data_IF_199995313181
#
_entry.id   IF_199995313181
#
_cell.length_a   1.000
_cell.length_b   1.000
_cell.length_c   1.000
_cell.angle_alpha   90.00
_cell.angle_beta   90.00
_cell.angle_gamma   90.00
#
_symmetry.space_group_name_H-M   'P 1'
#
loop_
_entity.id
_entity.type
_entity.pdbx_description
1 polymer ?
#
# COMPACT_ATOMS: atom_id res chain seq x y z
N UNK A 1 -0.22 -18.74 31.33
CA UNK A 1 -0.50 -17.78 30.70
C UNK A 1 0.10 -16.59 31.02
N UNK A 2 0.30 -16.23 29.77
CA UNK A 2 0.83 -14.99 29.39
C UNK A 2 -0.12 -13.55 30.00
N UNK A 3 0.47 -12.77 30.84
CA UNK A 3 -0.34 -11.94 31.63
C UNK A 3 -0.57 -10.56 30.12
N UNK A 4 -1.99 -10.55 29.72
CA UNK A 4 -2.37 -9.60 28.94
C UNK A 4 -1.35 -8.06 29.87
N UNK A 5 -0.76 -8.17 28.58
CA UNK A 5 0.10 -6.31 29.14
C UNK A 5 -1.15 -5.67 28.24
N UNK A 6 -1.26 -4.65 28.52
CA UNK A 6 -2.10 -3.87 28.19
C UNK A 6 -1.88 -2.99 27.57
N UNK A 7 -0.84 -2.96 27.12
CA UNK A 7 0.12 -2.10 26.45
C UNK A 7 0.59 -2.90 24.89
N UNK A 8 0.28 -4.04 25.14
CA UNK A 8 0.65 -5.06 23.85
C UNK A 8 -0.85 -5.34 22.98
N UNK A 9 -0.55 -4.56 21.64
CA UNK A 9 -1.75 -4.83 20.74
C UNK A 9 -1.34 -5.88 19.20
N UNK A 10 -2.24 -7.25 19.86
CA UNK A 10 -2.19 -8.07 19.04
C UNK A 10 -2.65 -7.88 17.76
N UNK A 11 -2.29 -7.77 16.35
CA UNK A 11 -2.82 -7.76 15.15
C UNK A 11 -4.27 -8.93 14.90
N UNK A 12 -5.66 -8.20 14.66
CA UNK A 12 -6.43 -8.68 14.85
C UNK A 12 -7.60 -8.70 15.35
N UNK A 13 -7.01 -8.19 17.12
CA UNK A 13 -7.39 -7.54 18.35
C UNK A 13 -8.04 -6.34 17.64
N UNK A 14 -9.52 -6.18 18.23
CA UNK A 14 -10.28 -4.63 18.07
C UNK A 14 -9.38 -3.46 18.13
N UNK A 15 -9.36 -2.31 17.63
CA UNK A 15 -9.14 -1.36 17.36
C UNK A 15 -9.86 -0.10 18.52
N UNK A 16 -9.45 0.40 19.22
CA UNK A 16 -10.10 1.03 20.14
C UNK A 16 -11.17 2.06 19.09
N UNK A 17 -12.00 2.36 19.84
CA UNK A 17 -12.98 3.26 19.26
C UNK A 17 -12.59 4.69 18.15
N UNK A 18 -11.30 5.23 18.97
CA UNK A 18 -11.24 6.69 18.26
C UNK A 18 -9.70 6.29 18.00
N UNK A 19 -8.97 5.10 17.61
CA UNK A 19 -7.68 4.70 16.88
C UNK A 19 -7.99 4.16 15.35
N UNK A 20 -6.60 4.65 14.94
CA UNK A 20 -6.26 3.57 13.50
C UNK A 20 -5.31 2.90 13.89
N UNK A 21 -5.08 1.68 13.78
CA UNK A 21 -4.65 0.38 13.75
C UNK A 21 -3.51 0.81 11.72
N UNK A 22 -2.28 0.79 11.51
CA UNK A 22 -2.17 0.99 10.36
C UNK A 22 -0.30 -0.60 10.69
N UNK A 23 -0.73 -1.07 9.67
CA UNK A 23 -0.03 -2.83 10.16
C UNK A 23 1.25 -2.75 8.62
N UNK A 24 2.16 -3.04 8.71
CA UNK A 24 3.14 -3.27 7.21
C UNK A 24 2.78 -4.53 7.45
N UNK A 25 2.43 -5.01 6.30
CA UNK A 25 2.09 -6.17 5.66
C UNK A 25 3.16 -6.67 4.32
N UNK A 26 3.73 -5.61 3.88
CA UNK A 26 4.92 -5.84 2.76
C UNK A 26 5.85 -4.16 2.61
N UNK A 27 7.22 -4.54 2.94
CA UNK A 27 7.64 -2.89 3.28
C UNK A 27 8.70 -2.97 1.79
N UNK A 28 8.86 -3.65 1.27
CA UNK A 28 9.76 -3.92 0.01
C UNK A 28 9.51 -3.38 -1.78
N UNK A 29 10.44 -3.52 -2.25
CA UNK A 29 10.19 -3.09 -3.45
C UNK A 29 9.96 -4.73 -4.43
N UNK A 30 10.31 -4.53 -5.70
CA UNK A 30 9.84 -5.86 -6.75
C UNK A 30 11.18 -7.17 -6.52
N UNK A 31 12.05 -6.52 -5.10
CA UNK A 31 12.49 -7.91 -5.68
C UNK A 31 12.15 -8.81 -3.67
N UNK A 32 10.94 -9.38 -3.92
CA UNK A 32 10.32 -10.29 -2.55
C UNK A 32 11.55 -10.73 -2.12
N UNK A 33 11.66 -10.64 -0.57
CA UNK A 33 12.15 -11.85 0.29
C UNK A 33 11.70 -12.14 0.71
N UNK A 34 12.40 -14.04 1.71
CA UNK A 34 11.55 -13.91 2.94
C UNK A 34 11.21 -13.23 4.04
N UNK A 35 12.32 -12.07 4.15
CA UNK A 35 11.80 -11.12 5.33
C UNK A 35 11.30 -9.83 5.29
N UNK A 36 11.08 -9.93 4.01
CA UNK A 36 10.71 -8.42 3.20
C UNK A 36 9.52 -8.88 2.16
N UNK A 37 8.50 -9.13 2.20
CA UNK A 37 7.28 -9.28 1.27
C UNK A 37 7.68 -6.80 0.56
N UNK A 38 6.68 -7.54 -0.67
CA UNK A 38 6.82 -6.14 -1.61
C UNK A 38 5.59 -5.58 -0.64
N UNK A 39 5.41 -4.32 -1.45
CA UNK A 39 4.32 -3.30 -1.06
C UNK A 39 3.00 -3.55 -0.10
N UNK A 40 2.38 -3.37 0.59
CA UNK A 40 1.13 -3.66 1.11
C UNK A 40 0.83 -3.39 2.12
N UNK A 41 -0.31 -2.72 3.16
CA UNK A 41 -0.47 -2.37 4.61
C UNK A 41 -2.18 -2.34 4.43
N UNK A 42 -1.92 -3.08 6.18
CA UNK A 42 -3.37 -3.06 6.38
C UNK A 42 -4.19 -1.95 7.26
N UNK A 43 -5.31 -1.35 7.28
CA UNK A 43 -5.45 -0.40 7.98
C UNK A 43 -6.95 -0.81 8.76
N UNK A 44 -6.88 -0.83 10.13
CA UNK A 44 -8.21 -1.36 10.90
C UNK A 44 -8.75 0.53 11.67
N UNK A 45 -9.58 0.25 11.70
CA UNK A 45 -10.17 1.30 12.10
C UNK A 45 -11.07 1.34 13.35
N UNK A 46 -11.27 1.61 14.64
CA UNK A 46 -12.26 1.47 15.86
C UNK A 46 -13.85 1.51 15.69
N UNK A 47 -14.07 1.73 14.03
CA UNK A 47 -15.59 1.41 14.05
C UNK A 47 -15.43 -0.11 13.33
N UNK A 48 -14.17 -0.52 13.42
CA UNK A 48 -14.56 -1.95 12.74
C UNK A 48 -14.36 -2.15 11.00
N UNK A 49 -13.87 -1.06 10.15
CA UNK A 49 -13.80 -0.76 9.13
C UNK A 49 -12.15 -1.68 8.79
N UNK A 50 -11.93 -2.26 7.33
CA UNK A 50 -10.52 -2.55 7.16
C UNK A 50 -10.06 -2.00 6.12
N UNK A 51 -8.85 -1.90 5.58
CA UNK A 51 -8.67 -1.39 4.38
C UNK A 51 -7.40 -1.94 3.61
N UNK A 52 -6.98 -2.32 2.57
CA UNK A 52 -5.90 -3.29 2.32
C UNK A 52 -5.47 -1.93 1.20
N UNK A 53 -4.11 -1.15 2.05
CA UNK A 53 -3.48 -0.77 0.40
C UNK A 53 -2.46 -1.23 -0.29
N UNK A 54 -2.18 -1.44 -1.41
CA UNK A 54 -1.67 -2.52 -2.22
C UNK A 54 -1.37 -3.96 -1.63
N UNK A 55 -1.29 -4.88 -2.04
CA UNK A 55 -1.08 -5.93 -1.77
C UNK A 55 0.20 -7.17 -2.67
N UNK A 56 1.41 -6.11 -2.65
CA UNK A 56 2.16 -6.50 -3.06
C UNK A 56 3.23 -8.34 -3.27
N UNK A 57 4.22 -8.87 -3.68
CA UNK A 57 3.83 -10.40 -3.74
C UNK A 57 4.74 -10.67 -2.20
N UNK A 58 4.31 -11.63 -1.46
CA UNK A 58 4.71 -12.44 -0.01
C UNK A 58 3.87 -11.48 0.75
N UNK A 59 3.00 -10.44 0.59
CA UNK A 59 2.43 -9.62 1.25
C UNK A 59 0.89 -10.54 1.99
N UNK A 60 0.37 -11.53 1.01
CA UNK A 60 -0.54 -12.15 1.67
C UNK A 60 -0.74 -13.16 2.71
N UNK A 61 0.97 -13.64 2.86
CA UNK A 61 1.53 -14.48 3.28
C UNK A 61 1.33 -13.96 5.09
N UNK A 62 1.89 -12.85 5.04
CA UNK A 62 1.88 -11.97 6.56
C UNK A 62 0.63 -11.58 6.75
N UNK A 63 -0.05 -10.96 6.05
CA UNK A 63 -1.69 -10.71 6.35
C UNK A 63 -2.24 -11.92 7.22
N UNK A 64 -2.40 -12.92 6.15
CA UNK A 64 -2.22 -14.56 7.13
C UNK A 64 -2.09 -14.60 8.43
N UNK A 65 -0.98 -14.18 8.57
CA UNK A 65 -0.41 -14.59 9.81
C UNK A 65 -0.57 -13.55 10.99
N UNK A 66 -1.40 -12.61 11.08
CA UNK A 66 -1.90 -11.86 11.41
C UNK A 66 -3.14 -12.08 12.10
N UNK A 67 -4.06 -13.65 11.78
CA UNK A 67 -5.14 -14.05 12.26
C UNK A 67 -6.36 -13.25 11.91
N UNK A 68 -5.88 -11.91 11.33
CA UNK A 68 -7.82 -11.18 11.09
C UNK A 68 -8.60 -11.94 10.02
N UNK A 69 -9.58 -11.99 9.72
CA UNK A 69 -11.00 -12.69 9.47
C UNK A 69 -10.98 -12.43 8.42
N UNK A 70 -10.89 -13.16 6.88
CA UNK A 70 -11.29 -13.09 6.64
C UNK A 70 -12.63 -12.34 5.38
N UNK A 71 -13.59 -12.21 6.41
CA UNK A 71 -14.46 -11.54 5.70
C UNK A 71 -14.45 -10.30 6.36
N UNK A 72 -13.43 -9.93 6.67
CA UNK A 72 -13.39 -8.32 7.15
C UNK A 72 -12.37 -8.39 5.79
N UNK A 73 -11.70 -8.80 5.25
CA UNK A 73 -10.36 -7.78 4.31
C UNK A 73 -11.05 -8.00 2.81
N UNK A 74 -12.05 -7.09 2.52
CA UNK A 74 -13.14 -6.94 1.26
C UNK A 74 -12.95 -5.68 0.78
N UNK A 75 -11.60 -4.85 0.96
CA UNK A 75 -11.46 -3.29 0.61
C UNK A 75 -10.15 -2.97 -0.21
N UNK A 76 -9.95 -3.32 -1.23
CA UNK A 76 -8.61 -3.18 -1.21
C UNK A 76 -8.32 -1.72 -2.63
N UNK A 77 -7.03 -0.98 -1.94
CA UNK A 77 -6.88 0.28 -3.11
C UNK A 77 -5.39 -0.25 -3.42
N UNK A 78 -5.20 -0.07 -5.10
CA UNK A 78 -4.06 -0.35 -5.77
C UNK A 78 -3.63 1.11 -6.14
N UNK A 79 -2.30 1.50 -5.96
CA UNK A 79 -1.58 2.69 -5.99
C UNK A 79 -1.26 2.95 -7.71
N UNK A 80 -1.26 1.76 -7.95
CA UNK A 80 -0.65 1.44 -9.72
C UNK A 80 -0.41 -0.05 -9.48
N UNK A 81 -0.52 -0.26 -11.22
CA UNK A 81 0.14 -2.06 -11.35
C UNK A 81 0.86 -2.50 -11.76
N UNK A 82 2.09 -1.83 -10.73
CA UNK A 82 3.03 -3.01 -10.78
C UNK A 82 3.01 -4.13 -10.03
N UNK A 83 3.78 -5.01 -10.35
CA UNK A 83 3.64 -6.51 -9.70
C UNK A 83 3.71 -6.57 -8.23
N UNK A 84 4.81 -5.62 -7.87
CA UNK A 84 5.58 -5.58 -6.72
C UNK A 84 4.29 -4.90 -5.55
N UNK A 85 2.98 -4.34 -5.85
CA UNK A 85 1.67 -3.22 -5.40
C UNK A 85 0.83 -4.74 -5.93
N UNK A 86 0.68 -5.40 -6.38
CA UNK A 86 -0.86 -6.07 -6.92
C UNK A 86 -0.45 -7.69 -6.53
N UNK A 87 0.57 -8.56 -6.80
CA UNK A 87 1.22 -9.63 -7.04
C UNK A 87 0.57 -10.64 -5.85
N UNK A 88 0.26 -10.12 -4.85
CA UNK A 88 -1.09 -11.53 -4.17
C UNK A 88 -2.59 -11.17 -4.32
N UNK A 89 -2.55 -10.19 -5.00
CA UNK A 89 -4.48 -10.33 -4.98
C UNK A 89 -5.43 -11.18 -5.49
N UNK A 90 -4.74 -12.50 -6.31
CA UNK A 90 -5.09 -12.96 -6.92
C UNK A 90 -4.83 -14.32 -5.65
N UNK A 91 -3.91 -14.43 -4.56
CA UNK A 91 -3.99 -15.28 -3.43
C UNK A 91 -5.02 -14.88 -2.48
N UNK A 92 -4.88 -13.50 -2.13
CA UNK A 92 -5.85 -12.82 -1.38
C UNK A 92 -7.51 -13.45 -1.70
N UNK A 93 -7.83 -13.00 -2.99
CA UNK A 93 -9.26 -13.21 -3.50
C UNK A 93 -9.74 -14.87 -3.35
N UNK A 94 -8.34 -15.53 -3.61
CA UNK A 94 -8.87 -17.17 -3.23
C UNK A 94 -8.79 -17.49 -2.24
N UNK A 95 -8.36 -16.87 -1.11
CA UNK A 95 -8.20 -17.29 0.37
C UNK A 95 -9.50 -16.71 0.72
N UNK A 96 -9.91 -15.95 0.82
CA UNK A 96 -11.21 -15.09 0.41
C UNK A 96 -12.32 -15.74 0.69
N UNK A 97 -12.13 -16.40 -0.46
CA UNK A 97 -13.30 -17.52 -0.31
C UNK A 97 -13.57 -18.30 0.21
N UNK A 98 -12.33 -19.12 0.39
CA UNK A 98 -12.04 -20.44 1.43
C UNK A 98 -12.24 -20.00 3.25
N UNK A 99 -12.20 -18.97 3.63
CA UNK A 99 -12.16 -18.57 4.92
C UNK A 99 -13.47 -17.58 5.36
N UNK A 100 -14.18 -17.57 4.22
CA UNK A 100 -15.60 -17.06 4.33
C UNK A 100 -15.89 -15.65 4.54
N UNK A 101 -15.32 -14.64 3.43
CA UNK A 101 -15.47 -13.81 2.81
C UNK A 101 -17.01 -13.79 2.06
N UNK A 102 -18.03 -13.27 2.46
CA UNK A 102 -19.37 -13.30 1.95
C UNK A 102 -19.83 -12.28 0.54
N UNK A 103 -19.22 -11.34 0.84
CA UNK A 103 -19.34 -9.79 0.30
C UNK A 103 -18.09 -10.16 -1.13
N UNK A 104 -18.36 -9.61 -2.09
CA UNK A 104 -17.49 -9.46 -3.22
C UNK A 104 -16.21 -8.75 -2.39
N UNK A 105 -15.15 -9.20 -3.05
CA UNK A 105 -13.88 -8.17 -3.07
C UNK A 105 -13.54 -7.18 -4.01
N UNK A 106 -13.71 -5.96 -3.23
CA UNK A 106 -14.02 -4.72 -3.94
C UNK A 106 -12.72 -3.99 -4.24
N UNK A 107 -11.90 -3.70 -4.93
CA UNK A 107 -10.54 -3.19 -5.44
C UNK A 107 -10.90 -1.85 -6.23
N UNK A 108 -10.52 -0.59 -6.02
CA UNK A 108 -10.06 0.81 -6.50
C UNK A 108 -9.04 0.26 -7.14
N UNK A 109 -9.03 1.01 -8.30
CA UNK A 109 -7.47 1.70 -8.57
C UNK A 109 -7.43 2.71 -9.62
N UNK A 110 -6.44 3.30 -10.33
CA UNK A 110 -6.59 4.48 -10.97
C UNK A 110 -7.35 4.16 -12.44
N UNK A 111 -7.69 5.00 -13.14
CA UNK A 111 -7.35 4.82 -14.99
C UNK A 111 -6.17 4.92 -15.25
N UNK A 112 -5.62 4.90 -16.75
CA UNK A 112 -4.36 5.24 -17.29
C UNK A 112 -4.39 5.99 -18.54
N UNK A 113 -4.07 7.15 -19.15
CA UNK A 113 -3.76 7.53 -20.51
C UNK A 113 -4.14 6.89 -21.56
N UNK A 114 -3.83 5.31 -21.23
CA UNK A 114 -4.34 4.31 -22.66
C UNK A 114 -5.16 3.53 -21.66
N UNK A 115 -6.48 3.53 -21.94
CA UNK A 115 -7.59 2.69 -21.07
C UNK A 115 -7.15 1.09 -21.17
N UNK A 116 -6.57 0.49 -22.09
CA UNK A 116 -6.18 -1.26 -22.11
C UNK A 116 -4.87 -1.18 -20.48
N UNK A 117 -4.41 -0.15 -20.12
CA UNK A 117 -3.34 -0.33 -18.77
C UNK A 117 -4.19 0.21 -17.59
N UNK A 118 -5.36 0.92 -17.95
CA UNK A 118 -6.01 0.70 -16.65
C UNK A 118 -6.44 -0.01 -15.43
N UNK A 119 -7.12 -0.05 -14.51
CA UNK A 119 -7.57 -0.46 -13.39
C UNK A 119 -8.95 -1.99 -14.14
N UNK A 120 -9.87 -1.08 -14.72
CA UNK A 120 -10.83 -1.45 -15.29
C UNK A 120 -10.32 -2.97 -16.20
N UNK A 121 -9.31 -2.50 -17.41
CA UNK A 121 -9.18 -3.57 -17.78
C UNK A 121 -8.01 -4.88 -17.88
N UNK A 122 -7.66 -3.95 -16.44
CA UNK A 122 -6.58 -5.15 -15.31
C UNK A 122 -7.44 -6.35 -14.77
N UNK A 123 -8.83 -5.80 -14.41
CA UNK A 123 -10.16 -6.06 -13.39
C UNK A 123 -10.53 -7.39 -14.30
N UNK A 124 -11.13 -6.85 -15.76
CA UNK A 124 -11.25 -7.42 -16.76
C UNK A 124 -10.40 -9.01 -16.76
N UNK A 125 -8.67 -8.94 -17.04
CA UNK A 125 -8.04 -9.53 -17.36
C UNK A 125 -8.13 -10.70 -15.87
N UNK A 126 -7.91 -10.15 -14.64
CA UNK A 126 -8.45 -10.65 -13.63
C UNK A 126 -8.72 -11.66 -13.65
N UNK A 127 -10.65 -11.35 -13.75
CA UNK A 127 -11.63 -12.25 -13.41
C UNK A 127 -11.22 -13.25 -14.64
N UNK A 128 -10.84 -13.02 -15.59
CA UNK A 128 -10.37 -14.71 -16.56
C UNK A 128 -9.28 -15.51 -15.92
N UNK A 129 -8.36 -14.69 -15.73
CA UNK A 129 -7.41 -15.38 -14.76
C UNK A 129 -7.54 -16.76 -13.35
N UNK A 130 -8.84 -15.53 -13.02
CA UNK A 130 -9.56 -16.93 -11.53
C UNK A 130 -10.22 -17.96 -11.79
N UNK A 131 -10.82 -17.38 -13.46
CA UNK A 131 -12.04 -18.14 -13.62
C UNK A 131 -12.26 -19.91 -13.10
N UNK A 132 -10.82 -20.24 -13.55
CA UNK A 132 -10.70 -21.38 -13.19
C UNK A 132 -10.96 -22.13 -11.58
N UNK A 133 -10.16 -21.26 -10.77
CA UNK A 133 -10.12 -21.17 -9.35
C UNK A 133 -11.52 -21.39 -8.62
N UNK A 134 -12.12 -20.02 -8.88
CA UNK A 134 -13.10 -19.67 -8.68
C UNK A 134 -14.38 -20.62 -8.99
N UNK A 135 -14.42 -21.09 -9.79
CA UNK A 135 -15.27 -22.00 -10.28
C UNK A 135 -15.01 -23.55 -9.92
N UNK A 136 -13.64 -23.77 -9.41
CA UNK A 136 -13.74 -24.77 -8.66
C UNK A 136 -13.63 -25.03 -7.34
N UNK A 137 -13.50 -24.18 -7.01
CA UNK A 137 -13.86 -23.85 -5.17
C UNK A 137 -15.32 -23.60 -5.67
N UNK A 138 -16.02 -23.14 -6.06
CA UNK A 138 -17.60 -23.06 -5.75
C UNK A 138 -18.30 -24.15 -5.27
N UNK A 139 -17.71 -25.69 -6.54
CA UNK A 139 -18.24 -26.64 -6.32
C UNK A 139 -18.24 -26.97 -4.40
N UNK A 140 -17.25 -26.63 -3.72
CA UNK A 140 -17.44 -27.34 -2.80
C UNK A 140 -17.81 -26.07 -1.50
N UNK A 141 -17.54 -24.32 -1.61
CA UNK A 141 -17.57 -23.73 -0.81
C UNK A 141 -18.91 -22.61 -0.87
N UNK A 142 -19.48 -22.45 -0.47
CA UNK A 142 -20.86 -21.70 -0.28
C UNK A 142 -20.49 -20.03 0.33
N UNK A 143 -19.99 -19.49 -0.59
CA UNK A 143 -19.47 -18.02 0.12
C UNK A 143 -20.41 -16.78 -0.92
N UNK A 144 -21.83 -16.73 -1.22
CA UNK A 144 -22.64 -16.44 -1.25
C UNK A 144 -21.88 -15.48 -2.37
N UNK A 145 -21.75 -13.97 -2.62
CA UNK A 145 -21.01 -13.34 -3.73
C UNK A 145 -19.56 -13.18 -3.28
N UNK A 146 -19.09 -13.57 -2.37
CA UNK A 146 -17.57 -13.76 -2.36
C UNK A 146 -16.57 -14.57 -2.90
N UNK A 147 -17.64 -14.86 -4.18
CA UNK A 147 -16.38 -15.44 -5.27
C UNK A 147 -15.91 -14.28 -6.44
N UNK A 148 -16.75 -13.44 -6.21
CA UNK A 148 -16.78 -12.10 -7.37
C UNK A 148 -15.66 -11.03 -6.40
N UNK A 149 -14.66 -10.49 -7.55
CA UNK A 149 -14.27 -9.27 -7.72
C UNK A 149 -14.54 -8.31 -8.31
N UNK A 150 -14.68 -7.41 -7.98
CA UNK A 150 -15.35 -6.10 -8.39
C UNK A 150 -14.59 -4.96 -8.14
N UNK A 151 -13.84 -4.53 -9.88
CA UNK A 151 -13.19 -3.41 -10.04
C UNK A 151 -13.91 -1.90 -10.43
N UNK A 152 -13.21 -1.31 -9.67
CA UNK A 152 -13.96 0.38 -9.65
C UNK A 152 -12.55 1.46 -9.90
N UNK A 153 -12.32 1.55 -11.29
CA UNK A 153 -11.31 2.61 -12.18
C UNK A 153 -12.13 4.11 -11.67
N UNK A 154 -10.92 5.34 -11.40
CA UNK A 154 -11.32 6.34 -11.01
C UNK A 154 -10.24 7.24 -11.84
N UNK A 155 -10.70 8.25 -12.25
CA UNK A 155 -9.61 8.83 -12.92
C UNK A 155 -8.64 9.56 -12.17
N UNK A 156 -7.10 8.91 -13.01
CA UNK A 156 -6.06 9.22 -12.17
C UNK A 156 -5.50 10.89 -12.08
N UNK A 157 -5.79 11.69 -13.07
CA UNK A 157 -5.72 12.70 -13.20
C UNK A 157 -6.32 13.67 -12.40
N UNK A 158 -7.04 13.85 -11.34
CA UNK A 158 -8.00 14.44 -10.60
C UNK A 158 -7.57 14.66 -9.38
N UNK A 159 -7.08 15.77 -8.93
CA UNK A 159 -6.34 16.31 -7.94
C UNK A 159 -7.48 15.74 -6.44
N UNK A 160 -7.18 15.37 -5.56
CA UNK A 160 -8.14 14.98 -4.63
C UNK A 160 -9.85 14.83 -4.44
N UNK A 161 -9.13 13.86 -5.25
CA UNK A 161 -10.58 13.02 -6.01
C UNK A 161 -11.49 11.97 -5.06
N UNK A 162 -12.18 12.03 -4.22
CA UNK A 162 -13.36 11.88 -3.11
C UNK A 162 -13.60 9.99 -3.51
N UNK A 163 -12.92 8.97 -3.72
CA UNK A 163 -13.19 7.80 -4.35
C UNK A 163 -13.69 6.70 -3.69
N UNK A 164 -14.06 7.07 -1.79
CA UNK A 164 -14.81 6.21 -1.29
C UNK A 164 -15.21 7.00 -0.40
N UNK A 165 -16.31 6.70 0.15
CA UNK A 165 -17.15 7.28 1.37
C UNK A 165 -18.01 6.51 1.69
N UNK A 166 -17.87 5.78 3.03
CA UNK A 166 -19.10 4.86 3.30
C UNK A 166 -18.14 4.92 4.92
N UNK A 167 -18.85 4.96 5.92
CA UNK A 167 -19.48 4.46 7.45
C UNK A 167 -18.01 6.01 8.35
N UNK A 168 -18.56 7.17 7.67
CA UNK A 168 -17.71 8.24 8.29
C UNK A 168 -16.64 8.07 7.44
N UNK A 169 -15.89 7.42 6.79
CA UNK A 169 -14.18 7.15 6.52
C UNK A 169 -14.46 7.76 4.71
N UNK A 170 -13.78 8.86 4.61
CA UNK A 170 -13.90 9.47 3.49
C UNK A 170 -11.85 8.71 3.16
N UNK A 171 -11.88 8.33 1.40
CA UNK A 171 -10.52 7.81 1.01
C UNK A 171 -10.91 8.93 -0.21
N UNK A 172 -9.07 9.60 -0.30
CA UNK A 172 -9.26 10.71 -1.93
C UNK A 172 -8.02 10.64 -2.62
N UNK A 173 -8.05 10.58 -3.65
CA UNK A 173 -6.63 9.74 -4.54
C UNK A 173 -6.25 11.40 -5.15
N UNK A 174 -4.86 11.31 -5.54
CA UNK A 174 -4.32 12.43 -6.33
C UNK A 174 -3.27 11.92 -7.13
N UNK A 175 -2.71 12.05 -7.99
CA UNK A 175 -2.09 12.14 -9.02
C UNK A 175 -0.65 11.94 -8.14
N UNK A 176 -0.14 10.91 -8.75
CA UNK A 176 2.13 10.31 -8.47
C UNK A 176 2.82 10.38 -9.61
N UNK A 177 3.82 11.10 -9.40
CA UNK A 177 4.77 10.57 -10.56
C UNK A 177 5.22 9.79 -11.00
N UNK A 178 5.15 8.67 -11.79
CA UNK A 178 5.99 7.40 -11.51
C UNK A 178 6.33 7.16 -13.21
N UNK A 179 6.16 6.11 -13.33
CA UNK A 179 6.88 5.38 -14.89
C UNK A 179 6.11 5.82 -16.24
N UNK A 180 4.78 5.45 -15.76
CA UNK A 180 3.81 6.25 -16.72
C UNK A 180 2.79 6.71 -16.35
N UNK A 181 1.57 7.59 -17.14
CA UNK A 181 0.46 7.98 -16.75
C UNK A 181 -0.43 7.25 -16.01
N UNK A 182 -0.90 7.29 -14.66
CA UNK A 182 -1.90 6.48 -14.08
C UNK A 182 -1.68 6.41 -12.51
N UNK A 183 -0.37 6.30 -11.92
CA UNK A 183 0.35 6.01 -10.69
C UNK A 183 -0.77 7.53 -9.58
N UNK A 184 -1.19 6.58 -8.39
CA UNK A 184 -2.17 7.67 -7.61
C UNK A 184 -1.38 7.21 -6.25
N UNK A 185 -1.77 8.68 -5.32
CA UNK A 185 -1.16 8.42 -3.86
C UNK A 185 -2.86 8.45 -3.28
N UNK A 186 -2.99 8.15 -2.27
CA UNK A 186 -4.36 8.16 -1.22
C UNK A 186 -4.39 8.61 0.48
N UNK A 187 -5.57 9.65 0.45
CA UNK A 187 -5.65 9.96 1.71
C UNK A 187 -6.96 9.78 1.96
N UNK A 188 -6.67 8.83 3.21
CA UNK A 188 -8.18 8.19 4.69
C UNK A 188 -7.75 9.61 5.77
N UNK A 189 -9.20 9.99 5.49
CA UNK A 189 -9.68 10.73 6.86
C UNK A 189 -10.61 10.08 7.39
N UNK A 190 -10.67 9.91 8.64
CA UNK A 190 -11.43 9.36 9.54
C UNK A 190 -11.81 9.86 11.07
N UNK A 191 -12.52 10.45 11.86
CA UNK A 191 -12.82 10.66 12.95
C UNK A 191 -11.82 11.84 13.23
N UNK A 192 -11.46 12.53 12.67
CA UNK A 192 -10.29 13.89 12.73
C UNK A 192 -8.96 13.41 12.33
N UNK A 193 -8.44 12.00 12.17
CA UNK A 193 -7.32 11.50 12.10
C UNK A 193 -7.05 11.28 10.84
N UNK A 194 -5.94 11.73 10.17
CA UNK A 194 -5.72 11.38 8.77
C UNK A 194 -4.11 10.56 8.34
N UNK A 195 -4.19 9.61 7.46
CA UNK A 195 -3.14 8.80 6.89
C UNK A 195 -2.83 9.07 5.28
N UNK A 196 -1.97 9.34 5.05
CA UNK A 196 -1.24 9.27 3.63
C UNK A 196 -0.70 8.70 2.97
N UNK A 197 -1.13 7.77 1.81
CA UNK A 197 -0.05 6.34 1.49
C UNK A 197 0.17 7.08 0.27
N UNK A 198 1.48 7.14 -0.15
CA UNK A 198 2.02 7.73 -1.57
C UNK A 198 2.38 6.75 -2.55
N UNK A 199 2.43 5.66 -2.41
CA UNK A 199 2.81 4.30 -3.33
C UNK A 199 4.25 4.81 -4.02
N UNK A 200 4.27 4.63 -5.02
CA UNK A 200 5.82 4.47 -5.65
C UNK A 200 5.96 6.62 -6.74
N UNK A 201 7.04 6.93 -6.49
CA UNK A 201 6.80 8.13 -7.06
C UNK A 201 7.23 9.15 -6.55
N UNK A 202 8.13 10.01 -7.20
CA UNK A 202 9.16 11.62 -7.21
C UNK A 202 8.12 12.20 -6.29
N UNK A 203 8.77 13.09 -5.52
CA UNK A 203 8.57 14.30 -4.84
C UNK A 203 7.46 15.32 -5.67
N UNK A 204 6.33 15.26 -5.54
CA UNK A 204 4.99 16.84 -7.01
C UNK A 204 4.31 17.40 -5.76
N UNK A 205 3.69 18.45 -6.45
CA UNK A 205 2.92 19.20 -5.70
C UNK A 205 1.79 19.07 -5.34
N UNK A 206 1.01 17.76 -5.83
CA UNK A 206 0.46 16.98 -5.49
C UNK A 206 0.23 16.53 -3.88
N UNK A 207 1.75 15.70 -3.63
CA UNK A 207 1.77 15.45 -2.59
C UNK A 207 2.14 16.40 -1.40
N UNK A 208 2.45 17.37 -1.65
CA UNK A 208 2.47 18.35 -0.54
C UNK A 208 1.22 19.03 -0.10
N UNK A 209 0.03 19.28 -1.43
CA UNK A 209 -1.36 19.86 -1.24
C UNK A 209 -2.06 18.82 -0.37
N UNK A 210 -2.03 17.21 -0.72
CA UNK A 210 -2.61 16.37 0.25
C UNK A 210 -2.18 15.72 1.75
N UNK A 211 -0.89 16.45 1.74
CA UNK A 211 0.05 15.66 2.83
C UNK A 211 -0.03 16.50 3.93
N UNK A 212 -0.52 18.04 3.77
CA UNK A 212 -0.28 18.67 4.93
C UNK A 212 -0.71 18.66 6.16
N UNK A 213 0.11 18.32 7.43
CA UNK A 213 -0.08 18.13 8.48
C UNK A 213 -0.97 17.17 9.00
N UNK A 214 -0.17 15.76 8.01
CA UNK A 214 -1.22 14.47 8.42
C UNK A 214 -0.78 13.68 9.84
N UNK A 215 -1.07 13.05 10.60
CA UNK A 215 -1.31 12.19 11.55
C UNK A 215 -0.06 11.29 10.83
N UNK A 216 -0.49 10.53 10.08
CA UNK A 216 0.93 9.49 9.45
C UNK A 216 0.81 10.35 7.94
N UNK A 217 2.30 10.09 7.33
CA UNK A 217 2.54 9.55 6.17
C UNK A 217 3.31 8.80 6.08
N UNK A 218 2.99 7.27 4.73
CA UNK A 218 3.80 6.24 4.52
C UNK A 218 4.24 6.51 3.29
N UNK A 219 5.93 7.06 2.61
CA UNK A 219 6.33 7.49 1.74
C UNK A 219 7.92 6.82 1.60
N UNK A 220 7.59 6.06 0.18
CA UNK A 220 8.88 5.48 -0.41
C UNK A 220 9.93 6.23 -0.07
N UNK A 221 11.15 5.39 0.38
CA UNK A 221 12.49 5.75 -0.01
C UNK A 221 13.31 4.80 -0.24
N UNK A 222 13.66 5.27 -2.03
CA UNK A 222 14.10 4.14 -2.33
C UNK A 222 15.40 4.50 -2.15
N UNK A 223 16.32 3.06 -2.24
CA UNK A 223 17.94 3.22 -2.26
C UNK A 223 18.90 4.01 -2.91
N UNK A 224 19.75 4.59 -2.53
CA UNK A 224 20.39 5.71 -2.83
C UNK A 224 21.59 4.80 -4.14
N UNK A 225 21.38 5.72 -4.96
CA UNK A 225 21.76 5.00 -6.48
C UNK A 225 23.12 4.30 -6.97
N UNK A 226 24.14 4.54 -5.53
CA UNK A 226 25.49 4.31 -5.83
C UNK A 226 25.18 2.23 -5.00
N UNK A 227 24.96 2.53 -4.07
CA UNK A 227 24.42 1.46 -3.65
C UNK A 227 23.69 0.29 -4.51
N UNK A 228 22.65 0.94 -4.61
CA UNK A 228 21.74 0.06 -5.54
C UNK A 228 22.76 -0.58 -6.89
N UNK A 229 23.26 0.43 -7.44
CA UNK A 229 24.20 0.03 -8.47
C UNK A 229 25.26 -1.60 -8.04
N UNK A 230 25.65 -1.28 -7.16
CA UNK A 230 26.65 -2.08 -6.59
C UNK A 230 25.44 -3.47 -6.00
N UNK A 231 24.39 -3.69 -5.76
CA UNK A 231 23.76 -4.58 -4.98
C UNK A 231 22.77 -4.94 -6.37
N UNK A 232 22.83 -4.71 -7.47
CA UNK A 232 21.77 -5.12 -8.49
C UNK A 232 23.09 -5.30 -9.63
N UNK A 233 24.34 -4.89 -9.75
CA UNK A 233 25.48 -5.29 -10.88
C UNK A 233 25.03 -4.73 -11.72
N UNK A 234 24.33 -3.16 -12.12
CA UNK A 234 23.49 -2.08 -13.06
C UNK A 234 24.60 -1.29 -12.85
N UNK A 235 24.96 -0.64 -14.42
CA UNK A 235 25.51 0.54 -14.42
C UNK A 235 25.24 1.12 -13.95
N UNK A 236 25.91 2.48 -13.33
CA UNK A 236 25.35 3.16 -11.68
C UNK A 236 24.51 4.47 -12.83
N UNK A 237 24.34 4.66 -14.19
CA UNK A 237 24.04 5.75 -14.46
C UNK A 237 22.59 4.91 -14.66
N UNK A 238 22.30 3.64 -15.02
CA UNK A 238 20.74 2.64 -15.04
C UNK A 238 20.58 2.59 -13.43
N UNK A 239 21.08 3.11 -12.64
CA UNK A 239 20.81 3.04 -11.19
C UNK A 239 20.25 4.21 -10.58
N UNK A 240 20.79 4.62 -11.25
CA UNK A 240 20.53 6.52 -11.07
C UNK A 240 19.16 6.94 -11.78
N UNK A 241 19.11 6.55 -12.73
CA UNK A 241 17.85 6.70 -13.34
C UNK A 241 16.52 6.05 -12.97
N UNK A 242 16.49 5.19 -12.74
CA UNK A 242 15.88 4.11 -11.63
C UNK A 242 15.56 4.55 -10.58
N UNK A 243 16.83 5.23 -9.82
CA UNK A 243 16.48 5.72 -8.01
C UNK A 243 16.04 7.40 -8.33
N UNK A 244 16.36 7.66 -9.18
CA UNK A 244 16.21 9.44 -9.37
C UNK A 244 14.54 9.82 -10.55
N UNK A 245 15.05 8.91 -11.55
CA UNK A 245 14.35 9.25 -12.83
C UNK A 245 12.54 8.91 -12.19
N UNK A 246 12.28 7.92 -11.34
CA UNK A 246 11.35 7.33 -11.40
C UNK A 246 10.45 7.21 -9.91
N UNK A 247 11.56 7.17 -8.70
CA UNK A 247 11.51 6.78 -7.51
C UNK A 247 11.95 7.99 -6.65
N UNK A 248 11.19 7.87 -5.69
CA UNK A 248 11.94 8.90 -4.20
C UNK A 248 13.04 8.66 -3.80
N UNK A 249 14.37 9.32 -3.65
CA UNK A 249 15.46 9.20 -2.71
C UNK A 249 15.10 9.23 -1.25
N UNK A 250 15.81 8.29 -0.92
CA UNK A 250 15.73 8.88 0.70
C UNK A 250 15.84 10.57 1.24
N UNK A 251 16.81 11.51 0.81
CA UNK A 251 16.91 12.31 1.53
C UNK A 251 15.50 13.33 0.87
N UNK A 252 15.03 13.20 -0.08
CA UNK A 252 13.88 14.05 -1.21
C UNK A 252 12.64 13.64 -0.14
N UNK A 253 12.85 12.13 0.19
CA UNK A 253 11.79 12.05 1.00
C UNK A 253 11.73 12.58 2.84
N UNK A 254 12.69 12.66 3.06
CA UNK A 254 12.87 13.60 4.14
C UNK A 254 12.81 14.88 4.17
N UNK A 255 12.61 15.63 2.83
CA UNK A 255 12.42 17.09 2.54
C UNK A 255 10.99 16.75 2.13
N UNK A 256 10.04 16.25 1.94
CA UNK A 256 8.75 15.99 1.92
C UNK A 256 8.60 16.17 3.14
N UNK A 257 8.86 15.37 3.69
CA UNK A 257 7.96 15.09 5.58
C UNK A 257 8.83 16.56 6.14
N UNK A 258 9.70 17.18 5.91
CA UNK A 258 9.72 18.26 6.45
C UNK A 258 9.24 19.68 6.31
N UNK A 259 8.87 19.50 4.67
CA UNK A 259 7.29 20.10 3.69
C UNK A 259 6.23 19.83 4.56
N UNK A 260 5.49 18.65 4.73
CA UNK A 260 4.32 18.16 5.27
C UNK A 260 4.29 18.04 6.68
N UNK A 261 5.41 18.52 7.02
CA UNK A 261 4.85 18.34 8.76
C UNK A 261 4.19 17.25 9.59
N UNK A 262 4.29 15.69 8.97
CA UNK A 262 3.38 14.43 9.67
C UNK A 262 3.97 14.44 11.18
N UNK A 263 2.74 14.36 11.95
CA UNK A 263 2.86 13.72 13.24
C UNK A 263 4.10 12.59 13.56
N UNK A 264 3.55 11.51 12.27
CA UNK A 264 4.87 10.84 12.13
C UNK A 264 4.90 10.16 10.34
N UNK A 265 6.55 10.31 9.73
CA UNK A 265 6.91 9.87 9.16
C UNK A 265 6.98 8.19 8.95
N UNK A 266 6.96 7.69 7.89
CA UNK A 266 7.21 6.05 7.97
C UNK A 266 7.69 6.16 6.17
N UNK A 267 8.75 5.24 5.94
CA UNK A 267 9.33 4.98 5.05
C UNK A 267 9.42 3.70 4.69
N UNK A 268 9.51 3.15 3.67
CA UNK A 268 9.54 2.12 3.26
C UNK A 268 9.29 2.03 1.49
N UNK A 269 9.19 0.82 0.75
CA UNK A 269 9.77 0.35 -0.07
C UNK A 269 11.14 0.88 -0.74
N UNK A 270 11.65 0.32 0.50
CA UNK A 270 13.82 0.09 0.13
C UNK A 270 14.23 -1.46 0.63
N UNK A 271 14.98 -1.37 0.21
CA UNK A 271 15.69 -3.05 0.39
C UNK A 271 16.63 -2.57 1.92
N UNK A 272 15.89 -3.34 2.72
CA UNK A 272 16.37 -3.34 4.37
C UNK A 272 16.99 -4.40 4.32
N UNK A 273 18.33 -4.42 3.76
CA UNK A 273 20.02 -4.91 4.15
C UNK A 273 19.90 -4.30 5.71
N UNK A 274 20.48 -4.77 6.36
CA UNK A 274 21.65 -4.49 7.53
C UNK A 274 22.33 -3.16 7.02
N UNK A 275 23.12 -3.48 5.56
CA UNK A 275 23.87 -2.37 5.52
C UNK A 275 23.52 -1.01 5.01
N UNK A 276 22.19 -0.93 4.58
CA UNK A 276 21.37 -0.30 3.84
C UNK A 276 20.46 0.96 4.60
N UNK A 277 19.92 0.42 6.25
CA UNK A 277 18.90 0.83 6.92
C UNK A 277 19.70 2.14 7.43
N UNK A 278 20.83 1.79 8.25
CA UNK A 278 21.22 3.65 8.55
C UNK A 278 22.13 4.75 7.31
N UNK A 279 22.29 3.98 6.39
CA UNK A 279 22.46 5.18 5.21
C UNK A 279 20.86 5.56 4.68
N UNK A 280 20.00 4.93 4.74
CA UNK A 280 18.57 5.50 4.55
C UNK A 280 18.28 6.56 5.63
N UNK A 281 18.51 5.75 6.44
CA UNK A 281 17.95 6.67 8.19
C UNK A 281 18.56 7.95 8.03
N UNK A 282 19.37 8.14 7.76
CA UNK A 282 20.89 9.12 7.44
C UNK A 282 20.44 10.61 6.52
N UNK A 283 20.32 10.12 5.08
CA UNK A 283 19.96 10.56 4.43
C UNK A 283 18.38 11.31 4.54
N UNK A 284 17.10 10.49 5.31
CA UNK A 284 16.01 11.20 5.52
C UNK A 284 16.02 11.85 6.61
N UNK A 285 17.09 11.57 7.87
CA UNK A 285 17.49 12.37 9.01
C UNK A 285 17.83 13.84 8.66
N UNK A 286 18.95 14.38 7.41
CA UNK A 286 19.61 15.41 6.59
C UNK A 286 18.18 16.42 6.83
N UNK A 287 17.05 15.98 6.45
CA UNK A 287 15.95 17.24 6.38
C UNK A 287 15.03 17.31 7.56
N UNK A 288 14.62 16.02 7.46
CA UNK A 288 13.07 15.72 9.20
C UNK A 288 13.65 15.12 10.17
N UNK A 289 13.20 15.91 11.29
CA UNK A 289 13.60 15.45 12.84
C UNK A 289 12.62 15.25 13.26
N UNK A 290 11.28 15.02 12.71
CA UNK A 290 10.31 14.76 13.52
C UNK A 290 10.39 12.88 13.77
N UNK A 291 9.12 12.90 14.32
CA UNK A 291 8.88 10.78 14.54
C UNK A 291 9.16 10.44 13.04
N UNK A 292 9.86 9.21 13.24
CA UNK A 292 9.97 8.97 12.28
C UNK A 292 10.45 7.11 12.08
N UNK A 293 9.55 6.19 11.70
CA UNK A 293 9.99 4.74 12.00
C UNK A 293 9.87 4.18 10.03
N UNK A 294 11.26 3.36 9.92
CA UNK A 294 11.18 2.30 8.76
C UNK A 294 10.75 0.40 9.18
#
# INVERSE_FOLDING_TARGET
>A
MVKNDKNFLYPGEPVSKDEIRVTAIGTGMPFARRKQASAGWLIELGNGDKFIFDIGTGSSANLNSLGVPHSLLDKVFLTHLHVDHFGDLSSLHGMGMVRGRFSPLRIWGPSSLQPELGTKAFGDAFNRLMAWDVSSRRVAVNTGTGWQAEFTEFDYSVNGHVIFEENDVKISAFPAIHCIDGPVSYRLDWNGLSLVYLGDGKPSQFLVENSQNADLIIHEAFVPAKQYAEKTHLPYQVAQNICHGVHCPPRSAGKMFDICQPRLGVIYHAMLSEDLRVPIIDDVRYFWKGPLAL
#
